data_IF_426019373033
#
_entry.id   IF_426019373033
#
_cell.length_a   1.000
_cell.length_b   1.000
_cell.length_c   1.000
_cell.angle_alpha   90.00
_cell.angle_beta   90.00
_cell.angle_gamma   90.00
#
_symmetry.space_group_name_H-M   'P 1'
#
loop_
_entity.id
_entity.type
_entity.pdbx_description
1 polymer ?
#
# COMPACT_ATOMS: atom_id res chain seq x y z
N UNK A 1 -12.26 -26.31 34.71
CA UNK A 1 -12.72 -26.84 33.58
C UNK A 1 -12.37 -25.74 32.16
N UNK A 2 -11.21 -26.31 31.43
CA UNK A 2 -10.26 -25.69 30.58
C UNK A 2 -11.50 -25.23 29.15
N UNK A 3 -11.65 -24.11 28.57
CA UNK A 3 -12.45 -23.79 27.70
C UNK A 3 -11.25 -23.75 26.81
N UNK A 4 -10.83 -24.51 26.07
CA UNK A 4 -10.17 -24.13 25.03
C UNK A 4 -10.75 -23.25 23.68
N UNK A 5 -10.45 -22.54 24.05
CA UNK A 5 -10.19 -21.56 22.71
C UNK A 5 -9.75 -21.91 21.39
N UNK A 6 -11.09 -22.45 20.57
CA UNK A 6 -10.92 -22.83 18.86
C UNK A 6 -9.90 -21.49 18.04
N UNK A 7 -8.75 -21.66 17.86
CA UNK A 7 -7.89 -20.44 17.07
C UNK A 7 -7.91 -20.92 16.06
N UNK A 8 -9.16 -21.27 15.01
CA UNK A 8 -9.02 -20.99 14.28
C UNK A 8 -8.91 -19.93 13.14
N UNK A 9 -8.04 -19.83 12.05
CA UNK A 9 -7.84 -18.56 10.99
C UNK A 9 -8.84 -17.97 10.35
N UNK A 10 -10.31 -19.07 10.42
CA UNK A 10 -11.60 -18.12 10.64
C UNK A 10 -11.34 -17.03 10.84
N UNK A 11 -11.21 -16.89 12.25
CA UNK A 11 -11.69 -16.00 13.59
C UNK A 11 -10.59 -14.83 13.35
N UNK A 12 -9.25 -15.54 12.87
CA UNK A 12 -7.92 -14.39 12.83
C UNK A 12 -8.89 -13.61 11.83
N UNK A 13 -9.09 -13.95 10.63
CA UNK A 13 -9.62 -13.21 9.13
C UNK A 13 -10.83 -11.98 9.72
N UNK A 14 -11.81 -12.67 11.15
CA UNK A 14 -12.77 -11.91 11.31
C UNK A 14 -12.12 -10.29 11.82
N UNK A 15 -11.18 -10.62 12.99
CA UNK A 15 -10.65 -9.82 13.80
C UNK A 15 -10.22 -8.44 12.96
N UNK A 16 -9.00 -9.22 11.95
CA UNK A 16 -8.42 -8.41 10.95
C UNK A 16 -9.15 -7.69 10.04
N UNK A 17 -10.24 -8.04 9.45
CA UNK A 17 -11.47 -7.34 8.47
C UNK A 17 -12.21 -6.26 9.29
N UNK A 18 -12.29 -6.48 10.86
CA UNK A 18 -12.68 -5.27 11.59
C UNK A 18 -11.74 -4.23 12.32
N UNK A 19 -10.55 -4.84 12.02
CA UNK A 19 -9.24 -3.39 11.90
C UNK A 19 -9.03 -2.76 10.54
N UNK A 20 -9.12 -3.19 9.80
CA UNK A 20 -8.77 -2.92 7.83
C UNK A 20 -10.16 -1.97 7.36
N UNK A 21 -11.28 -2.85 7.79
CA UNK A 21 -11.99 -2.82 6.24
C UNK A 21 -13.59 -1.40 6.58
N UNK A 22 -12.94 -0.30 7.79
CA UNK A 22 -14.03 0.40 7.41
C UNK A 22 -13.75 1.40 6.39
N UNK A 23 -12.58 1.72 6.08
CA UNK A 23 -12.21 3.34 5.34
C UNK A 23 -11.52 3.37 4.09
N UNK A 24 -11.85 1.82 3.18
CA UNK A 24 -11.15 1.90 2.11
C UNK A 24 -12.64 1.69 1.01
N UNK A 25 -13.85 1.48 1.20
CA UNK A 25 -15.20 0.84 0.55
C UNK A 25 -15.96 1.91 0.17
N UNK A 26 -15.68 3.35 0.62
CA UNK A 26 -16.40 4.76 0.80
C UNK A 26 -16.34 5.35 -0.03
N UNK A 27 -15.21 5.27 -1.05
CA UNK A 27 -15.37 6.19 -1.86
C UNK A 27 -15.29 6.10 -3.85
N UNK A 28 -15.87 4.78 -3.82
CA UNK A 28 -16.23 4.61 -5.11
C UNK A 28 -17.90 4.23 -6.04
N UNK A 29 -18.78 4.43 -5.02
CA UNK A 29 -20.07 4.55 -4.50
C UNK A 29 -20.88 5.85 -4.79
N UNK A 30 -20.66 6.67 -6.03
CA UNK A 30 -21.38 7.58 -6.98
C UNK A 30 -21.65 7.32 -8.47
N UNK A 31 -22.52 6.41 -8.69
CA UNK A 31 -23.31 6.64 -9.79
C UNK A 31 -23.68 5.66 -10.46
N UNK A 32 -24.63 4.69 -10.00
CA UNK A 32 -25.22 3.58 -10.32
C UNK A 32 -26.80 3.84 -10.72
N UNK A 33 -27.28 4.57 -12.59
CA UNK A 33 -28.15 4.00 -12.94
C UNK A 33 -27.79 2.82 -13.66
N UNK A 34 -29.38 1.70 -13.01
CA UNK A 34 -28.83 -0.04 -13.23
C UNK A 34 -29.42 0.09 -14.94
N UNK A 35 -28.29 -0.89 -15.33
CA UNK A 35 -28.74 -1.80 -16.68
C UNK A 35 -29.33 -2.89 -16.13
N UNK A 36 -30.64 -3.11 -17.05
CA UNK A 36 -31.52 -4.24 -16.65
C UNK A 36 -30.45 -5.78 -17.08
N UNK A 37 -30.76 -6.30 -15.68
CA UNK A 37 -29.84 -7.75 -15.40
C UNK A 37 -30.43 -8.93 -16.42
N UNK A 38 -29.88 -9.21 -17.58
CA UNK A 38 -29.98 -10.25 -18.53
C UNK A 38 -29.04 -11.39 -17.34
N UNK A 39 -30.04 -12.47 -17.22
CA UNK A 39 -30.00 -13.13 -15.72
C UNK A 39 -28.82 -14.65 -16.46
N UNK A 40 -27.92 -14.27 -15.76
CA UNK A 40 -26.59 -15.45 -15.74
C UNK A 40 -27.27 -16.25 -14.86
N UNK A 41 -28.04 -17.31 -15.26
CA UNK A 41 -27.93 -18.88 -14.43
C UNK A 41 -26.74 -19.29 -13.93
N UNK A 42 -26.35 -18.74 -12.91
CA UNK A 42 -25.32 -19.72 -12.64
C UNK A 42 -25.58 -20.83 -11.84
N UNK A 43 -25.67 -21.96 -12.23
CA UNK A 43 -26.53 -23.49 -10.90
C UNK A 43 -25.36 -23.79 -10.52
N UNK A 44 -25.93 -23.01 -8.99
CA UNK A 44 -25.05 -23.24 -7.60
C UNK A 44 -25.50 -24.65 -6.95
N UNK A 45 -24.48 -25.74 -7.82
CA UNK A 45 -24.72 -26.91 -7.15
C UNK A 45 -23.43 -26.65 -5.74
N UNK A 46 -23.88 -27.18 -4.87
CA UNK A 46 -23.03 -26.83 -3.69
C UNK A 46 -21.79 -28.00 -4.03
N UNK A 47 -21.03 -27.34 -4.18
CA UNK A 47 -19.42 -27.80 -3.91
C UNK A 47 -19.13 -28.47 -2.67
N UNK A 48 -19.09 -29.79 -2.72
CA UNK A 48 -17.89 -30.34 -1.69
C UNK A 48 -16.96 -30.09 -0.99
N UNK A 49 -16.03 -29.12 -2.00
CA UNK A 49 -14.49 -28.88 -1.90
C UNK A 49 -14.47 -27.45 -2.04
N UNK A 50 -13.68 -26.59 -0.82
CA UNK A 50 -13.89 -25.51 -1.25
C UNK A 50 -13.07 -24.73 -2.78
N UNK A 51 -13.93 -23.67 -2.93
CA UNK A 51 -13.57 -23.65 -4.56
C UNK A 51 -14.02 -21.70 -4.59
N UNK A 52 -13.45 -21.51 -5.96
CA UNK A 52 -13.33 -19.82 -6.21
C UNK A 52 -14.63 -20.08 -7.30
N UNK A 53 -15.76 -18.87 -7.46
CA UNK A 53 -16.56 -18.94 -8.54
C UNK A 53 -15.36 -17.88 -9.44
N UNK A 54 -16.84 -18.20 -10.44
CA UNK A 54 -15.43 -17.93 -11.81
C UNK A 54 -15.51 -16.14 -11.92
N UNK A 55 -15.96 -15.49 -11.39
CA UNK A 55 -15.02 -14.06 -11.22
C UNK A 55 -14.33 -14.30 -10.15
N UNK A 56 -13.98 -14.72 -8.92
CA UNK A 56 -12.78 -14.93 -8.39
C UNK A 56 -11.45 -15.90 -9.25
N UNK A 57 -12.01 -16.50 -10.29
CA UNK A 57 -11.18 -17.45 -10.63
C UNK A 57 -10.89 -16.50 -11.86
N UNK A 58 -11.45 -15.38 -12.28
CA UNK A 58 -10.68 -14.56 -14.04
C UNK A 58 -10.11 -13.50 -13.02
N UNK A 59 -10.07 -13.44 -11.68
CA UNK A 59 -9.04 -12.04 -11.50
C UNK A 59 -8.01 -13.01 -10.68
N UNK A 60 -8.28 -14.09 -10.37
CA UNK A 60 -7.10 -14.85 -9.71
C UNK A 60 -6.01 -15.23 -11.56
N UNK A 61 -6.85 -15.24 -12.61
CA UNK A 61 -5.42 -15.25 -13.48
C UNK A 61 -5.48 -14.00 -14.37
N UNK A 62 -6.28 -12.72 -13.80
CA UNK A 62 -5.53 -11.45 -14.49
C UNK A 62 -4.73 -10.85 -13.25
N UNK A 63 -4.60 -11.52 -12.16
CA UNK A 63 -3.33 -11.33 -11.15
C UNK A 63 -1.96 -11.99 -11.19
N UNK A 64 -2.40 -13.29 -11.86
CA UNK A 64 -0.90 -14.10 -12.34
C UNK A 64 -0.72 -13.59 -13.25
N UNK A 65 -1.01 -13.20 -14.36
CA UNK A 65 -0.37 -12.13 -15.68
C UNK A 65 0.16 -11.45 -15.08
N UNK A 66 -0.26 -10.48 -14.58
CA UNK A 66 0.06 -8.93 -13.82
C UNK A 66 1.05 -9.34 -12.99
N UNK A 67 1.57 -10.04 -12.22
CA UNK A 67 1.99 -9.98 -11.15
C UNK A 67 3.55 -11.51 -11.66
N UNK A 68 3.15 -11.48 -12.38
CA UNK A 68 4.00 -12.30 -13.27
C UNK A 68 4.87 -12.32 -14.51
N UNK A 69 4.39 -10.71 -14.88
CA UNK A 69 4.81 -10.10 -16.24
C UNK A 69 6.36 -9.75 -16.22
N UNK A 70 7.22 -9.55 -16.75
CA UNK A 70 8.52 -9.32 -16.70
C UNK A 70 8.98 -7.95 -17.24
N UNK A 71 8.24 -7.22 -16.33
CA UNK A 71 8.17 -5.46 -16.16
C UNK A 71 9.57 -4.79 -15.23
N UNK A 72 9.81 -4.18 -15.99
CA UNK A 72 11.03 -3.30 -14.99
C UNK A 72 10.87 -2.47 -13.95
N UNK A 73 10.79 -2.54 -12.44
CA UNK A 73 10.68 -1.40 -11.22
C UNK A 73 12.11 -1.36 -10.74
N UNK A 74 13.43 -1.50 -12.12
CA UNK A 74 14.41 -0.73 -11.36
C UNK A 74 14.68 1.12 -11.44
N UNK A 75 15.72 1.38 -11.06
CA UNK A 75 16.13 2.81 -11.52
C UNK A 75 16.80 2.68 -12.75
N UNK A 76 16.65 3.69 -13.89
CA UNK A 76 17.21 3.95 -14.74
C UNK A 76 18.10 5.37 -14.74
N UNK A 77 18.00 6.29 -13.99
CA UNK A 77 18.08 7.45 -13.74
C UNK A 77 17.25 8.37 -15.13
N UNK A 78 16.62 7.70 -15.51
CA UNK A 78 15.85 8.72 -17.28
C UNK A 78 13.89 8.99 -16.08
N UNK A 79 14.14 8.84 -14.73
CA UNK A 79 12.74 8.86 -14.18
C UNK A 79 12.30 10.36 -14.08
N UNK A 80 11.92 11.02 -14.84
CA UNK A 80 11.21 11.90 -14.51
C UNK A 80 10.29 12.83 -13.90
N UNK A 81 9.98 14.14 -13.29
CA UNK A 81 8.29 14.51 -12.96
C UNK A 81 7.64 15.19 -13.36
N UNK A 82 6.65 15.26 -13.22
CA UNK A 82 5.24 14.65 -12.49
C UNK A 82 5.24 13.08 -12.73
N UNK A 83 5.15 11.91 -11.48
CA UNK A 83 4.46 10.51 -11.42
C UNK A 83 3.13 11.07 -11.09
N UNK A 84 1.86 10.48 -12.06
CA UNK A 84 0.35 10.21 -11.60
C UNK A 84 -0.01 11.52 -10.58
N UNK A 85 0.53 12.60 -10.01
CA UNK A 85 -0.33 13.65 -9.55
C UNK A 85 0.01 15.33 -10.44
N UNK A 86 -1.12 15.28 -10.56
CA UNK A 86 -1.26 16.97 -10.93
C UNK A 86 -1.41 17.58 -12.88
N UNK A 87 -1.06 16.40 -13.57
CA UNK A 87 -1.19 16.88 -14.74
C UNK A 87 -2.52 15.90 -15.50
N UNK A 88 -2.72 16.99 -16.55
CA UNK A 88 -3.65 16.55 -17.59
C UNK A 88 -3.16 15.12 -18.16
N UNK A 89 -3.67 14.11 -18.24
CA UNK A 89 -3.38 13.00 -18.54
C UNK A 89 -4.28 12.32 -20.28
N UNK A 90 -2.85 12.17 -20.84
CA UNK A 90 -3.22 11.53 -21.77
C UNK A 90 -4.00 10.38 -22.02
N UNK A 91 -4.29 9.84 -22.84
CA UNK A 91 -4.87 8.53 -22.98
C UNK A 91 -3.74 7.60 -22.78
N UNK A 92 -3.94 6.21 -21.80
CA UNK A 92 -2.96 5.43 -21.70
C UNK A 92 -2.87 4.41 -22.57
N UNK A 93 -1.13 4.50 -22.98
CA UNK A 93 -0.73 3.91 -23.86
C UNK A 93 -0.71 2.41 -23.12
N UNK A 94 -1.28 1.48 -23.54
CA UNK A 94 -1.11 -0.05 -22.83
C UNK A 94 -0.22 -1.35 -23.75
N UNK A 95 0.67 -0.52 -24.74
CA UNK A 95 1.92 -1.00 -24.93
C UNK A 95 3.25 -1.04 -23.95
N UNK A 96 3.95 -1.90 -23.88
CA UNK A 96 4.92 -1.85 -22.77
C UNK A 96 5.85 -1.77 -23.82
N UNK A 97 7.02 -0.45 -23.32
CA UNK A 97 8.03 -0.05 -24.15
C UNK A 97 9.31 -1.09 -23.57
N UNK A 98 9.46 -1.39 -22.35
CA UNK A 98 10.02 -2.00 -21.77
C UNK A 98 10.61 -1.29 -20.87
N UNK A 99 10.45 -0.25 -20.44
CA UNK A 99 10.98 0.86 -19.14
C UNK A 99 10.16 1.15 -18.24
N UNK A 100 10.33 0.98 -17.16
CA UNK A 100 9.44 1.04 -15.42
C UNK A 100 8.24 -0.04 -15.31
N UNK A 101 7.74 0.12 -14.47
CA UNK A 101 6.17 -0.68 -14.04
C UNK A 101 5.36 -0.68 -15.51
N UNK A 102 4.72 -1.95 -15.82
CA UNK A 102 4.20 -1.99 -16.77
C UNK A 102 2.90 -1.06 -16.79
N UNK A 103 2.08 -0.38 -17.56
CA UNK A 103 0.86 0.09 -17.66
C UNK A 103 -0.52 -0.96 -17.06
N UNK A 104 -0.23 -1.64 -16.74
CA UNK A 104 -1.60 -2.16 -15.54
C UNK A 104 -1.20 -1.71 -14.06
N UNK A 105 0.00 -1.38 -14.03
CA UNK A 105 0.26 -0.79 -12.65
C UNK A 105 -0.37 0.40 -12.58
N UNK A 106 -1.21 0.62 -11.36
CA UNK A 106 -2.40 1.71 -11.56
C UNK A 106 -1.27 3.22 -11.48
N UNK A 107 -0.83 3.97 -12.22
CA UNK A 107 -0.26 5.38 -12.10
C UNK A 107 -1.24 6.30 -12.78
N UNK A 108 -2.59 6.12 -12.77
CA UNK A 108 -3.09 6.69 -13.88
C UNK A 108 -4.64 7.05 -13.30
N UNK A 109 -4.99 6.14 -11.77
CA UNK A 109 -6.15 6.68 -11.48
C UNK A 109 -6.44 7.72 -10.43
N UNK A 110 -7.08 8.31 -8.97
CA UNK A 110 -7.40 8.66 -8.77
C UNK A 110 -6.58 9.64 -7.55
N UNK A 111 -5.69 9.79 -7.80
CA UNK A 111 -4.50 10.85 -6.90
C UNK A 111 -4.85 11.60 -6.08
N UNK A 112 -4.47 11.77 -5.08
CA UNK A 112 -3.11 11.48 -4.74
C UNK A 112 -3.02 9.54 -3.74
N UNK A 113 -3.87 9.40 -3.88
CA UNK A 113 -3.74 7.44 -3.39
C UNK A 113 -4.83 6.91 -4.75
N UNK A 114 -4.36 5.68 -4.73
CA UNK A 114 -4.46 5.18 -6.07
C UNK A 114 -4.02 5.44 -7.33
N UNK A 115 -2.69 5.74 -7.24
CA UNK A 115 -2.33 6.80 -8.80
C UNK A 115 -0.70 6.37 -8.46
N UNK A 116 -0.02 5.62 -8.11
CA UNK A 116 1.06 5.11 -8.08
C UNK A 116 1.03 3.47 -7.94
N UNK A 117 2.10 2.84 -8.53
CA UNK A 117 2.02 1.10 -8.31
C UNK A 117 1.76 0.58 -7.52
N UNK A 118 2.74 1.06 -6.28
CA UNK A 118 2.50 0.30 -5.19
C UNK A 118 1.17 0.34 -4.33
N UNK A 119 0.28 1.22 -4.30
CA UNK A 119 -1.26 1.26 -3.76
C UNK A 119 -1.72 -0.16 -4.86
N UNK A 120 -1.66 -0.31 -5.99
CA UNK A 120 -2.27 -1.74 -6.29
C UNK A 120 -1.77 -2.89 -6.17
N UNK A 121 -0.23 -2.29 -6.05
CA UNK A 121 0.41 -3.96 -5.81
C UNK A 121 -0.17 -4.23 -4.53
N UNK A 122 -0.28 -3.31 -3.33
CA UNK A 122 -0.40 -3.60 -1.87
C UNK A 122 -2.21 -3.98 -1.83
N UNK A 123 -3.11 -3.49 -2.44
CA UNK A 123 -4.80 -3.48 -2.60
C UNK A 123 -4.49 -5.23 -3.18
N UNK A 124 -3.86 -5.57 -3.91
CA UNK A 124 -4.38 -6.75 -4.81
C UNK A 124 -3.67 -7.91 -3.69
N UNK A 125 -2.92 -7.32 -2.59
CA UNK A 125 -1.99 -8.73 -1.75
C UNK A 125 -3.29 -9.41 -0.72
N UNK A 126 -4.35 -8.18 -0.72
CA UNK A 126 -5.43 -8.33 0.81
C UNK A 126 -6.28 -9.79 -0.28
N UNK A 127 -6.91 -9.45 -1.57
CA UNK A 127 -7.50 -10.85 -1.83
C UNK A 127 -6.62 -11.85 -1.90
N UNK A 128 -5.43 -11.75 -2.28
CA UNK A 128 -4.83 -13.28 -2.50
C UNK A 128 -4.55 -13.68 -1.15
N UNK A 129 -4.38 -13.30 -0.36
CA UNK A 129 -4.79 -13.63 1.65
C UNK A 129 -6.25 -14.27 1.61
N UNK A 130 -7.33 -13.88 1.63
CA UNK A 130 -8.42 -14.19 1.30
C UNK A 130 -8.76 -15.87 0.57
N UNK A 131 -8.09 -15.37 -0.95
CA UNK A 131 -8.21 -16.52 -1.86
C UNK A 131 -7.19 -17.48 -1.28
N UNK A 132 -6.24 -17.78 -0.73
CA UNK A 132 -5.43 -18.67 -0.02
C UNK A 132 -6.05 -19.58 0.75
N UNK A 133 -7.14 -19.01 1.44
CA UNK A 133 -7.64 -19.55 2.75
C UNK A 133 -8.63 -20.57 2.41
N UNK A 134 -9.48 -19.54 1.52
CA UNK A 134 -10.70 -20.35 0.45
C UNK A 134 -10.17 -21.69 -0.64
N UNK A 135 -8.82 -21.58 -1.11
CA UNK A 135 -8.46 -22.65 -1.62
C UNK A 135 -7.17 -23.48 -1.20
N UNK A 136 -6.69 -23.56 -0.32
CA UNK A 136 -5.40 -24.29 -0.20
C UNK A 136 -4.43 -25.11 -0.49
N UNK A 137 -5.20 -25.90 -0.92
CA UNK A 137 -4.82 -26.49 -2.44
C UNK A 137 -3.90 -25.65 -3.67
N UNK A 138 -3.81 -24.39 -3.69
CA UNK A 138 -3.45 -23.63 -4.62
C UNK A 138 -2.20 -22.93 -3.58
N UNK A 139 -1.84 -22.99 -2.80
CA UNK A 139 -1.00 -22.16 -2.46
C UNK A 139 0.33 -21.67 -2.70
N UNK A 140 0.43 -22.87 -3.37
CA UNK A 140 2.14 -22.06 -4.91
C UNK A 140 1.89 -21.47 -5.37
N UNK A 141 0.83 -20.99 -5.91
CA UNK A 141 0.09 -19.96 -6.99
C UNK A 141 0.26 -19.08 -6.47
N UNK A 142 -0.40 -18.33 -4.99
CA UNK A 142 -0.59 -17.73 -4.15
C UNK A 142 0.46 -17.20 -3.84
N UNK A 143 1.30 -17.73 -3.34
CA UNK A 143 2.64 -18.05 -2.85
C UNK A 143 3.43 -17.59 -3.90
N UNK A 144 3.66 -17.38 -5.02
CA UNK A 144 4.14 -16.63 -6.48
C UNK A 144 3.89 -15.83 -6.43
N UNK A 145 2.46 -15.12 -6.45
CA UNK A 145 1.86 -14.03 -6.65
C UNK A 145 2.44 -12.98 -5.97
N UNK A 146 2.23 -13.35 -4.66
CA UNK A 146 2.74 -12.60 -3.20
C UNK A 146 4.17 -12.36 -3.56
N UNK A 147 5.21 -13.23 -3.77
CA UNK A 147 6.38 -13.29 -3.68
C UNK A 147 6.88 -11.83 -4.96
N UNK A 148 6.20 -12.02 -6.09
CA UNK A 148 6.36 -11.02 -7.45
C UNK A 148 5.44 -9.45 -6.28
N UNK A 149 4.67 -9.40 -6.24
CA UNK A 149 4.08 -8.21 -5.45
C UNK A 149 5.19 -8.16 -4.41
N UNK A 150 5.63 -8.54 -3.47
CA UNK A 150 6.64 -8.26 -2.55
C UNK A 150 8.01 -7.48 -3.43
N UNK A 151 8.50 -8.15 -4.38
CA UNK A 151 9.83 -8.50 -4.45
C UNK A 151 9.48 -6.62 -5.73
N UNK A 152 8.56 -6.20 -6.07
CA UNK A 152 8.31 -5.37 -6.80
C UNK A 152 7.96 -3.85 -5.74
N UNK A 153 7.19 -4.65 -4.88
CA UNK A 153 7.43 -3.66 -3.41
C UNK A 153 8.71 -3.08 -2.71
N UNK A 154 9.95 -3.57 -2.61
CA UNK A 154 11.03 -3.74 -2.39
C UNK A 154 12.16 -2.69 -3.56
N UNK A 155 11.33 -2.30 -5.11
CA UNK A 155 12.50 -2.10 -5.72
C UNK A 155 12.16 -0.41 -5.88
N UNK A 156 13.06 0.28 -6.91
CA UNK A 156 13.00 1.69 -7.09
C UNK A 156 11.36 2.61 -7.05
N UNK A 157 10.76 1.60 -7.87
CA UNK A 157 9.85 2.18 -8.22
C UNK A 157 8.29 2.27 -7.38
N UNK A 158 8.45 1.27 -6.62
CA UNK A 158 7.77 1.51 -5.50
C UNK A 158 7.71 2.59 -4.53
N UNK A 159 8.82 3.43 -4.24
CA UNK A 159 9.03 4.41 -3.58
C UNK A 159 9.22 5.56 -4.42
N UNK A 160 8.82 5.69 -5.30
CA UNK A 160 9.09 6.66 -6.65
C UNK A 160 8.80 7.87 -6.63
N UNK A 161 7.70 8.89 -5.50
CA UNK A 161 7.32 9.80 -5.36
C UNK A 161 7.90 10.33 -4.21
N UNK A 162 8.77 9.21 -3.22
CA UNK A 162 9.97 9.41 -2.25
C UNK A 162 11.10 9.79 -2.53
N UNK A 163 11.82 9.34 -4.18
CA UNK A 163 12.74 8.91 -4.09
C UNK A 163 12.64 10.23 -5.34
N UNK A 164 12.01 10.87 -5.67
CA UNK A 164 11.67 12.26 -6.52
C UNK A 164 10.97 13.60 -6.34
N UNK A 165 10.11 13.33 -5.74
CA UNK A 165 9.47 14.75 -5.22
C UNK A 165 10.29 15.02 -3.90
N UNK A 166 11.76 15.81 -4.12
CA UNK A 166 12.18 17.03 -3.46
C UNK A 166 12.13 18.04 -3.28
N UNK A 167 11.99 18.57 -1.72
CA UNK A 167 11.73 19.79 -1.22
C UNK A 167 10.16 20.25 -1.47
N UNK A 168 9.41 21.24 -1.20
CA UNK A 168 8.19 21.59 -1.57
C UNK A 168 8.03 22.01 -2.85
N UNK A 169 6.49 21.11 -3.22
CA UNK A 169 5.80 21.38 -4.48
C UNK A 169 6.17 22.69 -4.89
N UNK A 170 6.23 22.41 -6.64
CA UNK A 170 6.72 23.61 -7.42
C UNK A 170 5.25 24.45 -7.52
N UNK A 171 4.09 23.92 -7.02
CA UNK A 171 3.08 24.23 -7.70
C UNK A 171 2.84 25.17 -6.45
N UNK A 172 3.17 24.78 -5.40
CA UNK A 172 2.33 25.51 -3.99
C UNK A 172 2.01 26.81 -3.69
N UNK A 173 2.78 27.47 -4.35
CA UNK A 173 2.16 29.13 -4.10
C UNK A 173 0.97 29.31 -5.02
N UNK A 174 0.60 28.61 -6.27
CA UNK A 174 -0.28 28.59 -7.14
C UNK A 174 -1.25 27.63 -6.93
N UNK A 175 -1.99 27.27 -5.93
CA UNK A 175 -2.68 26.95 -6.04
C UNK A 175 -4.13 27.47 -5.93
N UNK A 176 -4.18 29.02 -5.51
CA UNK A 176 -4.83 30.13 -5.51
C UNK A 176 -5.84 30.01 -7.08
N UNK A 177 -4.47 30.25 -7.66
CA UNK A 177 -5.13 30.51 -8.94
C UNK A 177 -5.33 29.79 -10.22
N UNK A 178 -5.02 28.17 -9.65
CA UNK A 178 -4.96 26.62 -10.21
C UNK A 178 -5.33 25.78 -9.32
N UNK A 179 -7.09 25.85 -9.22
CA UNK A 179 -7.13 24.76 -7.95
C UNK A 179 -7.26 23.43 -7.98
N UNK A 180 -6.90 22.90 -9.33
CA UNK A 180 -7.30 21.34 -9.92
C UNK A 180 -5.69 21.35 -9.51
N UNK A 181 -4.68 22.12 -8.88
CA UNK A 181 -3.21 21.81 -8.82
C UNK A 181 -3.72 20.85 -7.21
N UNK A 182 -4.31 21.99 -6.47
CA UNK A 182 -4.64 21.26 -5.42
C UNK A 182 -5.81 20.95 -5.32
N UNK A 183 -6.71 19.83 -5.24
CA UNK A 183 -8.42 19.81 -5.06
C UNK A 183 -8.49 19.83 -3.71
N UNK A 184 -9.29 20.66 -3.34
CA UNK A 184 -10.15 20.99 -2.00
C UNK A 184 -9.49 21.39 -1.15
N UNK A 185 -8.07 22.65 -1.86
CA UNK A 185 -7.34 23.31 -1.08
C UNK A 185 -7.96 24.28 -0.39
N UNK A 186 -9.18 25.05 -0.49
CA UNK A 186 -10.47 25.93 -0.24
C UNK A 186 -10.48 25.49 1.28
N UNK A 187 -10.54 24.06 1.69
CA UNK A 187 -10.73 23.72 3.04
C UNK A 187 -9.46 24.01 4.15
N UNK A 188 -8.38 24.16 3.37
CA UNK A 188 -7.22 24.57 4.49
C UNK A 188 -7.15 25.86 5.04
N UNK A 189 -6.70 25.75 6.57
CA UNK A 189 -6.48 27.05 7.18
C UNK A 189 -5.41 28.25 6.37
N UNK A 190 -6.32 29.13 6.05
CA UNK A 190 -5.85 30.33 5.45
C UNK A 190 -3.83 30.40 5.90
N UNK A 191 -3.76 30.37 6.75
CA UNK A 191 -2.25 30.55 7.64
C UNK A 191 -1.19 29.39 6.74
N UNK A 192 -1.68 28.51 6.15
CA UNK A 192 -1.11 27.55 5.24
C UNK A 192 -1.12 27.57 3.97
N UNK A 193 -1.85 28.52 3.59
CA UNK A 193 -1.99 28.40 1.82
C UNK A 193 -0.84 29.19 1.51
N UNK A 194 -0.34 28.52 0.19
CA UNK A 194 1.21 28.89 -0.27
C UNK A 194 2.22 28.45 0.38
N UNK A 195 2.55 27.84 1.53
CA UNK A 195 3.11 27.13 1.93
C UNK A 195 3.19 25.74 2.51
N UNK A 196 1.92 24.66 2.21
CA UNK A 196 1.53 23.85 2.48
C UNK A 196 1.37 22.97 1.29
N UNK A 197 2.32 22.04 1.17
CA UNK A 197 2.06 20.80 0.32
C UNK A 197 0.92 20.27 -0.13
N UNK A 198 -0.05 19.84 -1.14
CA UNK A 198 -0.92 19.45 -1.43
C UNK A 198 -1.05 17.74 -0.81
N UNK A 199 -2.00 17.55 -0.37
CA UNK A 199 -1.57 15.57 -0.25
C UNK A 199 -0.91 14.93 -1.41
N UNK A 200 0.09 14.05 -1.62
CA UNK A 200 0.28 13.29 -2.37
C UNK A 200 2.03 13.69 -2.76
N UNK A 201 2.40 14.89 -2.05
CA UNK A 201 3.31 15.64 -2.37
C UNK A 201 4.04 15.06 -0.94
N UNK A 202 5.25 14.05 -1.19
CA UNK A 202 5.83 13.48 0.21
C UNK A 202 7.18 15.03 0.31
N UNK A 203 7.21 15.59 -0.11
CA UNK A 203 8.39 16.82 0.19
C UNK A 203 9.35 16.36 1.03
N UNK A 204 10.25 15.00 0.43
CA UNK A 204 11.19 14.75 1.17
C UNK A 204 12.27 15.87 1.07
N UNK A 205 13.27 15.93 1.83
CA UNK A 205 14.53 17.28 2.16
C UNK A 205 13.59 18.10 2.11
N UNK A 206 12.96 18.50 2.64
CA UNK A 206 12.27 19.64 3.82
C UNK A 206 12.68 20.00 5.11
N UNK A 207 12.65 20.99 4.93
CA UNK A 207 13.16 21.35 7.35
C UNK A 207 11.69 20.66 7.83
N UNK A 208 11.83 20.45 8.85
CA UNK A 208 13.53 20.03 9.75
C UNK A 208 14.07 18.49 9.29
N UNK A 209 13.46 17.65 8.54
CA UNK A 209 13.82 16.40 8.55
C UNK A 209 15.20 16.42 7.41
N UNK A 210 14.94 17.30 6.16
CA UNK A 210 16.26 17.12 5.27
C UNK A 210 16.26 16.41 4.60
N UNK A 211 17.33 15.95 3.83
CA UNK A 211 17.05 14.80 2.47
C UNK A 211 17.58 13.59 3.07
N UNK A 212 16.14 12.40 2.80
CA UNK A 212 16.41 11.03 3.57
C UNK A 212 16.25 9.90 2.55
N UNK A 213 17.01 9.82 1.93
CA UNK A 213 17.11 8.69 0.58
C UNK A 213 16.72 6.91 1.20
N UNK A 214 16.52 6.93 2.44
CA UNK A 214 15.84 5.73 2.99
C UNK A 214 14.40 5.81 3.20
N UNK A 215 13.79 5.29 1.66
CA UNK A 215 12.29 5.36 2.09
C UNK A 215 12.03 4.96 3.14
N UNK A 216 12.41 3.64 4.00
CA UNK A 216 11.52 2.94 4.99
C UNK A 216 12.42 3.64 6.38
N UNK A 217 13.23 4.10 6.20
CA UNK A 217 14.06 4.42 7.57
C UNK A 217 13.63 6.24 7.73
N UNK A 218 13.19 6.58 6.56
CA UNK A 218 12.57 8.13 6.71
C UNK A 218 11.50 8.07 7.93
N UNK A 219 11.70 9.51 8.43
CA UNK A 219 10.50 10.26 8.91
C UNK A 219 9.09 10.17 8.67
N UNK A 220 9.15 11.12 7.99
CA UNK A 220 7.98 10.33 6.75
C UNK A 220 7.79 9.74 5.97
N UNK A 221 7.09 9.42 4.98
CA UNK A 221 6.71 8.45 4.09
C UNK A 221 5.69 6.73 4.61
N UNK A 222 5.09 7.07 5.58
CA UNK A 222 4.44 6.13 6.48
C UNK A 222 3.69 5.25 5.52
N UNK A 223 3.10 5.69 4.05
CA UNK A 223 2.33 5.50 3.42
C UNK A 223 3.33 3.92 2.83
N UNK A 224 4.85 4.54 2.92
CA UNK A 224 5.38 3.17 2.09
C UNK A 224 5.95 2.26 2.76
N UNK A 225 6.34 2.58 4.18
CA UNK A 225 7.01 1.56 5.34
C UNK A 225 5.91 0.52 5.87
N UNK A 226 4.52 1.13 5.64
CA UNK A 226 3.46 0.59 6.33
C UNK A 226 2.92 -0.08 5.98
N UNK A 227 2.29 -0.24 4.35
CA UNK A 227 2.15 -0.89 3.84
C UNK A 227 3.03 -2.25 2.86
N UNK A 228 4.48 -1.57 2.92
CA UNK A 228 5.23 -2.77 3.06
C UNK A 228 5.89 -3.29 3.97
N UNK A 229 5.43 -3.59 4.99
CA UNK A 229 5.29 -4.37 6.23
C UNK A 229 3.99 -4.82 6.18
N UNK A 230 2.81 -4.80 5.56
CA UNK A 230 1.75 -5.41 5.60
C UNK A 230 1.67 -6.39 4.16
N UNK A 231 2.70 -6.23 3.29
CA UNK A 231 2.75 -7.02 2.20
C UNK A 231 3.87 -7.70 2.16
N UNK A 232 4.57 -8.18 2.95
CA UNK A 232 5.13 -8.96 3.29
C UNK A 232 5.02 -9.60 4.34
N UNK A 233 4.02 -9.41 5.58
CA UNK A 233 3.59 -10.42 6.34
C UNK A 233 2.42 -10.83 5.85
N UNK A 234 1.66 -10.63 4.60
CA UNK A 234 0.55 -11.38 4.16
C UNK A 234 1.46 -12.23 3.33
N UNK A 235 2.71 -12.34 2.86
CA UNK A 235 3.56 -12.69 2.01
C UNK A 235 3.99 -14.03 3.62
N UNK A 236 4.36 -14.08 4.30
CA UNK A 236 4.43 -15.04 5.35
C UNK A 236 3.20 -15.66 5.74
N UNK A 237 2.61 -15.12 5.65
CA UNK A 237 0.98 -16.00 5.91
C UNK A 237 0.53 -16.82 4.80
N UNK A 238 0.65 -16.10 3.73
CA UNK A 238 -0.02 -16.97 2.14
C UNK A 238 1.32 -18.09 2.18
N UNK A 239 2.62 -18.11 2.43
CA UNK A 239 3.73 -18.65 1.72
C UNK A 239 3.80 -19.56 3.28
N UNK A 240 4.41 -19.55 4.37
CA UNK A 240 4.67 -19.89 5.45
C UNK A 240 6.19 -19.81 5.74
N UNK A 241 6.90 -18.80 4.61
CA UNK A 241 8.13 -18.69 4.41
C UNK A 241 8.51 -17.20 5.03
N UNK A 242 9.50 -17.16 5.55
CA UNK A 242 11.14 -16.17 6.38
C UNK A 242 11.46 -15.76 5.28
N UNK A 243 10.79 -15.61 4.42
CA UNK A 243 12.71 -15.06 3.41
C UNK A 243 12.33 -13.32 3.73
N UNK A 244 11.47 -12.39 4.05
CA UNK A 244 11.97 -11.37 4.23
C UNK A 244 11.89 -10.93 5.99
N UNK A 245 12.52 -11.78 6.36
CA UNK A 245 12.78 -11.78 8.07
C UNK A 245 14.48 -11.72 7.69
N UNK A 246 15.38 -12.73 6.61
CA UNK A 246 16.38 -12.23 6.37
C UNK A 246 16.49 -10.79 5.91
N UNK A 247 18.33 -10.63 5.92
CA UNK A 247 18.40 -9.64 5.00
C UNK A 247 18.27 -9.61 3.90
N UNK A 248 17.48 -8.03 2.93
CA UNK A 248 17.42 -7.67 1.62
C UNK A 248 17.44 -6.10 1.85
N UNK A 249 17.90 -5.99 0.38
CA UNK A 249 18.38 -4.62 -0.01
C UNK A 249 16.75 -3.92 -0.26
N UNK A 250 16.54 -2.51 -0.05
CA UNK A 250 15.46 -1.44 -0.59
C UNK A 250 16.21 -0.28 -1.64
N UNK A 251 16.21 -0.02 -2.52
CA UNK A 251 16.59 0.84 -3.36
C UNK A 251 15.79 2.13 -3.03
N UNK A 252 16.66 3.41 -2.52
CA UNK A 252 15.99 4.49 -2.11
C UNK A 252 16.61 5.57 -3.13
N UNK A 253 16.33 6.75 -2.66
CA UNK A 253 17.37 8.23 -3.32
C UNK A 253 18.53 7.50 -4.72
N UNK A 254 18.32 8.14 -5.60
CA UNK A 254 19.69 8.06 -6.30
C UNK A 254 20.04 6.47 -7.28
N UNK A 255 19.09 5.30 -6.50
CA UNK A 255 19.52 4.06 -6.55
C UNK A 255 20.56 3.81 -4.82
N UNK A 256 20.25 4.35 -4.06
CA UNK A 256 21.49 4.14 -3.14
C UNK A 256 20.45 2.80 -2.28
N UNK A 257 21.39 1.88 -1.79
CA UNK A 257 20.92 0.58 -1.17
C UNK A 257 20.93 0.32 0.22
N UNK A 258 19.65 0.09 0.69
CA UNK A 258 19.49 0.17 2.53
C UNK A 258 19.32 -1.08 2.50
N UNK A 259 20.00 -2.13 3.95
CA UNK A 259 19.53 -3.21 4.22
C UNK A 259 18.52 -3.29 4.99
N UNK A 260 17.84 -3.74 5.09
CA UNK A 260 16.26 -4.07 6.09
C UNK A 260 16.26 -5.87 6.03
N UNK A 261 15.53 -5.82 7.00
CA UNK A 261 14.42 -6.92 7.56
C UNK A 261 13.26 -6.72 8.04
N UNK A 262 12.29 -7.63 7.48
CA UNK A 262 10.89 -6.94 8.01
C UNK A 262 10.34 -6.71 9.20
N UNK A 263 11.05 -8.21 10.55
CA UNK A 263 11.39 -7.56 12.04
C UNK A 263 11.93 -5.91 12.56
N UNK A 264 12.84 -5.44 11.59
CA UNK A 264 13.63 -4.20 11.95
C UNK A 264 12.69 -3.23 11.23
N UNK A 265 11.53 -3.39 10.00
CA UNK A 265 10.66 -2.31 10.05
C UNK A 265 9.54 -1.63 10.78
N UNK A 266 9.30 -3.12 11.48
CA UNK A 266 8.53 -3.17 12.60
C UNK A 266 9.04 -2.15 13.81
N UNK A 267 10.33 -2.86 14.39
CA UNK A 267 10.84 -2.02 15.26
C UNK A 267 10.82 -0.56 14.92
N UNK A 268 11.30 -0.26 13.89
CA UNK A 268 11.16 1.42 13.21
C UNK A 268 9.82 2.04 13.06
N UNK A 269 9.03 1.49 13.36
CA UNK A 269 7.70 1.52 13.43
C UNK A 269 7.35 1.96 14.71
N UNK A 270 7.37 0.48 15.62
CA UNK A 270 6.99 1.05 16.88
C UNK A 270 8.27 2.25 17.85
N UNK A 271 9.15 2.77 17.17
CA UNK A 271 9.59 3.71 17.68
C UNK A 271 9.24 4.92 17.46
N UNK A 272 8.98 5.15 16.12
CA UNK A 272 7.86 6.34 15.84
C UNK A 272 6.72 6.49 16.32
N UNK A 273 6.15 5.48 16.46
CA UNK A 273 4.30 5.13 17.37
C UNK A 273 5.16 5.98 19.01
N UNK A 274 5.90 6.02 19.39
CA UNK A 274 6.38 5.66 20.46
C UNK A 274 7.07 7.43 20.74
N UNK A 275 7.76 7.89 20.16
CA UNK A 275 8.47 8.90 20.17
C UNK A 275 7.00 10.31 19.49
N UNK A 276 6.32 9.47 19.00
CA UNK A 276 5.40 10.49 18.24
C UNK A 276 3.78 9.98 18.52
N UNK A 277 2.97 10.23 19.18
CA UNK A 277 1.85 9.72 19.85
C UNK A 277 0.90 10.39 19.21
N UNK A 278 0.85 11.39 18.23
CA UNK A 278 -0.20 11.96 17.64
C UNK A 278 -0.06 11.15 15.92
N UNK A 279 0.93 10.10 16.41
CA UNK A 279 1.14 9.47 14.71
C UNK A 279 2.12 9.11 13.81
N UNK A 280 3.05 8.68 13.11
CA UNK A 280 3.76 8.93 12.80
C UNK A 280 3.61 9.92 10.80
N UNK A 281 4.05 10.21 10.46
CA UNK A 281 3.52 11.04 9.16
C UNK A 281 3.92 10.08 7.82
N UNK A 282 2.63 10.63 7.19
CA UNK A 282 2.60 9.89 5.75
C UNK A 282 3.44 10.61 4.46
N UNK A 283 3.10 11.80 4.68
CA UNK A 283 4.10 12.77 3.58
C UNK A 283 4.62 13.50 4.76
N UNK A 284 6.02 14.31 4.67
CA UNK A 284 6.02 14.76 5.92
C UNK A 284 5.11 16.63 6.05
N UNK A 285 5.08 16.74 6.70
CA UNK A 285 3.99 17.59 7.78
C UNK A 285 2.65 17.05 7.92
N UNK A 286 2.21 15.90 7.08
CA UNK A 286 1.20 15.19 7.20
C UNK A 286 1.06 13.73 8.29
N UNK A 287 -0.43 14.07 8.80
CA UNK A 287 -0.55 12.75 9.51
C UNK A 287 -2.27 12.33 8.94
N UNK A 288 -1.79 10.93 8.54
CA UNK A 288 -3.84 10.69 7.98
C UNK A 288 -3.78 9.22 8.60
N UNK A 289 -4.65 9.20 8.96
CA UNK A 289 -5.25 8.20 9.48
C UNK A 289 -5.79 6.95 8.63
N UNK A 290 -5.42 6.95 7.10
CA UNK A 290 -5.71 6.13 6.72
C UNK A 290 -3.90 5.48 6.70
N UNK A 291 -2.97 6.03 6.77
CA UNK A 291 -1.77 5.53 6.40
C UNK A 291 -1.75 5.01 7.82
N UNK A 292 -1.77 5.29 8.95
CA UNK A 292 -1.68 4.95 10.32
C UNK A 292 -2.51 3.55 10.38
N UNK A 293 -3.88 3.27 9.83
CA UNK A 293 -4.51 1.95 10.11
C UNK A 293 -3.86 1.25 9.14
N UNK A 294 -3.18 1.64 8.32
CA UNK A 294 -2.64 0.18 7.05
C UNK A 294 -1.33 -0.19 7.88
N UNK A 295 -0.46 0.82 8.78
CA UNK A 295 0.57 0.63 9.60
C UNK A 295 0.47 -0.63 10.39
N UNK A 296 -0.41 0.21 11.63
CA UNK A 296 -1.15 -0.78 12.23
C UNK A 296 -1.83 -2.25 11.87
N UNK A 297 -2.44 -2.27 11.03
CA UNK A 297 -2.60 -3.85 10.62
C UNK A 297 -1.48 -4.24 10.50
N UNK A 298 -0.15 -3.86 9.73
CA UNK A 298 0.93 -4.52 9.30
C UNK A 298 1.79 -4.62 10.53
N UNK A 299 1.34 -3.81 11.38
CA UNK A 299 2.63 -4.67 12.95
C UNK A 299 1.07 -5.78 13.67
N UNK A 300 -0.17 -5.77 13.44
CA UNK A 300 -0.91 -6.45 14.03
C UNK A 300 -0.64 -8.06 13.31
N UNK A 301 -0.66 -8.21 11.61
CA UNK A 301 -0.51 -9.35 11.02
C UNK A 301 0.60 -9.57 11.72
N UNK A 302 2.18 -9.04 11.33
CA UNK A 302 3.88 -9.68 12.16
C UNK A 302 3.55 -10.22 13.79
N UNK A 303 2.59 -9.32 14.48
CA UNK A 303 2.40 -10.08 15.57
C UNK A 303 1.88 -11.56 15.85
N UNK A 304 0.75 -11.07 14.66
CA UNK A 304 -0.18 -12.63 15.10
C UNK A 304 0.53 -14.00 14.42
N UNK A 305 2.17 -13.56 13.27
CA UNK A 305 3.21 -14.17 12.37
C UNK A 305 3.94 -14.62 13.22
N UNK A 306 4.02 -13.98 14.51
CA UNK A 306 5.20 -14.26 15.43
C UNK A 306 6.66 -13.64 15.11
N UNK A 307 6.50 -12.78 14.08
CA UNK A 307 7.58 -12.18 13.80
C UNK A 307 8.02 -11.00 15.29
N UNK A 308 6.66 -9.92 15.45
CA UNK A 308 6.82 -8.89 16.40
C UNK A 308 6.15 -9.32 17.74
N UNK A 309 6.55 -8.09 18.73
CA UNK A 309 5.09 -7.67 19.63
C UNK A 309 4.96 -6.74 19.92
N UNK A 310 4.33 -5.88 18.96
CA UNK A 310 4.72 -4.30 18.52
C UNK A 310 3.57 -3.36 18.68
N UNK A 311 2.09 -4.46 18.07
CA UNK A 311 0.83 -3.68 17.80
C UNK A 311 0.16 -2.77 18.94
N UNK A 312 0.69 -2.77 20.38
CA UNK A 312 0.03 -2.28 21.32
C UNK A 312 0.69 -0.85 21.05
N UNK A 313 1.85 -0.05 20.22
CA UNK A 313 1.89 1.16 19.77
C UNK A 313 0.96 1.98 19.28
N UNK A 314 0.55 0.80 18.25
CA UNK A 314 -1.36 1.52 17.13
C UNK A 314 -2.37 1.71 18.09
N UNK A 315 -2.27 0.79 19.27
CA UNK A 315 -3.66 0.46 19.85
C UNK A 315 -3.92 1.92 21.19
N UNK A 316 -2.30 2.73 21.22
CA UNK A 316 -2.44 3.50 22.17
C UNK A 316 -2.49 4.94 21.29
N UNK A 317 -2.15 4.91 19.56
CA UNK A 317 -2.38 6.03 18.53
C UNK A 317 -3.65 6.22 18.22
N UNK A 318 -4.56 5.18 18.81
CA UNK A 318 -5.61 4.99 18.73
C UNK A 318 -6.42 5.51 19.68
N UNK A 319 -6.10 5.23 21.33
CA UNK A 319 -6.40 6.10 22.41
C UNK A 319 -6.21 7.55 21.90
N UNK A 320 -4.98 7.57 21.41
CA UNK A 320 -4.66 9.14 21.69
C UNK A 320 -5.72 10.42 20.44
N UNK A 321 -6.62 9.40 19.08
CA UNK A 321 -7.37 10.27 18.48
C UNK A 321 -8.49 10.56 18.89
N UNK A 322 -8.49 9.55 19.73
CA UNK A 322 -10.50 9.75 20.49
C UNK A 322 -10.55 11.26 21.87
#
# INVERSE_FOLDING_TARGET
MNTTVDNSKRNFLKATALAGGAAALTSCATSSTAPAMSGITHSQIPSFYPQHNERTKGWLRFLWQKATFPDDWSYTGEEELPWGIGLPRDEVNWDYDGKGPHPWWDQYSSAPMLSYPRFDLADSSYAVMLMADQTPAWREVYTRIMDELATRHTAYWAAIDWNTFIGPSPNRENYADYPQLAPGFQAWPERVRGNYDRPGWTANGVEPWGLQPDPIGADGNLFFRGWLNLVLSIYKYVSGDEKWERPWMIAGYQNEQFEWTQPRIVEHLHRQYTDHPEGPQCENTKIWPICNSSAGLGIYLSDQLGVSNAHGVFENWIEFMK
#
